data_IF_728780462505
#
_entry.id   IF_728780462505
#
_cell.length_a   1.000
_cell.length_b   1.000
_cell.length_c   1.000
_cell.angle_alpha   90.00
_cell.angle_beta   90.00
_cell.angle_gamma   90.00
#
_symmetry.space_group_name_H-M   'P 1'
#
loop_
_entity.id
_entity.type
_entity.pdbx_description
1 polymer ?
#
# COMPACT_ATOMS: atom_id res chain seq x y z
N UNK A 1 -21.65 -13.27 31.48
CA UNK A 1 -20.44 -12.81 31.20
C UNK A 1 -20.38 -11.63 30.12
N UNK A 2 -20.88 -10.56 30.80
CA UNK A 2 -21.11 -9.30 29.57
C UNK A 2 -19.76 -9.01 29.18
N UNK A 3 -19.23 -9.16 27.65
CA UNK A 3 -18.20 -8.81 27.03
C UNK A 3 -18.46 -7.35 27.06
N UNK A 4 -17.64 -6.53 27.94
CA UNK A 4 -17.55 -5.32 28.17
C UNK A 4 -16.94 -4.84 26.51
N UNK A 5 -17.79 -4.70 25.62
CA UNK A 5 -17.25 -3.60 24.70
C UNK A 5 -15.99 -2.85 24.36
N UNK A 6 -14.83 -2.84 24.12
CA UNK A 6 -14.20 -1.95 24.03
C UNK A 6 -14.75 -0.92 23.23
N UNK A 7 -15.26 0.27 23.70
CA UNK A 7 -15.25 1.58 22.96
C UNK A 7 -14.07 2.07 23.01
N UNK A 8 -13.57 1.58 21.43
CA UNK A 8 -12.52 2.39 20.62
C UNK A 8 -12.82 3.83 20.24
N UNK A 9 -13.19 4.64 21.09
CA UNK A 9 -13.65 6.02 20.70
C UNK A 9 -12.42 6.39 19.21
N UNK A 10 -13.23 6.67 18.28
CA UNK A 10 -12.71 7.04 17.03
C UNK A 10 -12.40 8.49 17.34
N UNK A 11 -10.69 8.68 16.91
CA UNK A 11 -10.32 10.39 17.23
C UNK A 11 -11.66 11.26 16.35
N UNK A 12 -11.54 12.39 17.61
CA UNK A 12 -12.25 13.18 16.90
C UNK A 12 -11.34 14.65 16.29
N UNK A 13 -11.02 15.36 15.04
CA UNK A 13 -10.52 16.14 14.56
C UNK A 13 -11.49 17.57 14.59
N UNK A 14 -10.92 18.55 14.60
CA UNK A 14 -11.38 20.11 14.67
C UNK A 14 -10.58 20.83 13.53
N UNK A 15 -9.87 19.36 12.37
CA UNK A 15 -9.82 20.08 11.13
C UNK A 15 -10.30 19.94 9.90
N UNK A 16 -10.20 21.02 9.58
CA UNK A 16 -11.30 21.23 7.86
C UNK A 16 -11.27 20.37 6.88
N UNK A 17 -10.00 20.30 6.77
CA UNK A 17 -9.13 19.47 5.57
C UNK A 17 -9.23 17.85 5.88
N UNK A 18 -8.59 17.33 7.14
CA UNK A 18 -8.38 16.21 7.36
C UNK A 18 -9.62 15.57 7.95
N UNK A 19 -9.65 14.16 7.76
CA UNK A 19 -10.61 13.46 7.88
C UNK A 19 -10.79 12.97 9.74
N UNK A 20 -9.61 12.65 9.97
CA UNK A 20 -9.48 11.63 11.05
C UNK A 20 -8.48 12.18 12.07
N UNK A 21 -7.43 13.22 11.85
CA UNK A 21 -6.50 14.04 12.83
C UNK A 21 -5.72 14.86 11.75
N UNK A 22 -5.20 15.90 12.61
CA UNK A 22 -4.21 17.01 12.31
C UNK A 22 -3.24 16.74 11.62
N UNK A 23 -2.69 15.07 12.22
CA UNK A 23 -1.62 14.33 11.45
C UNK A 23 -1.70 13.52 10.63
N UNK A 24 -2.58 13.16 10.08
CA UNK A 24 -2.79 13.05 8.70
C UNK A 24 -2.37 13.89 7.74
N UNK A 25 -1.76 14.96 7.75
CA UNK A 25 -1.06 15.75 6.94
C UNK A 25 0.76 14.74 6.83
N UNK A 26 0.83 14.50 7.55
CA UNK A 26 2.50 13.60 7.48
C UNK A 26 2.61 12.55 6.90
N UNK A 27 1.49 11.20 6.54
CA UNK A 27 1.75 10.52 5.30
C UNK A 27 0.66 11.19 3.96
N UNK A 28 0.31 12.20 4.11
CA UNK A 28 -0.31 13.54 2.78
C UNK A 28 1.27 13.64 2.38
N UNK A 29 2.06 14.16 3.19
CA UNK A 29 3.07 15.01 2.54
C UNK A 29 3.85 14.02 2.44
N UNK A 30 4.35 12.70 2.89
CA UNK A 30 5.40 11.63 3.12
C UNK A 30 4.80 11.02 1.42
N UNK A 31 3.90 10.61 0.88
CA UNK A 31 3.33 10.60 -0.92
C UNK A 31 3.69 11.74 -1.29
N UNK A 32 3.41 12.89 -1.31
CA UNK A 32 3.48 14.14 -2.13
C UNK A 32 4.98 14.05 -2.62
N UNK A 33 5.94 13.94 -1.11
CA UNK A 33 7.63 13.83 -1.48
C UNK A 33 7.68 12.67 -2.37
N UNK A 34 6.89 11.36 -2.19
CA UNK A 34 7.25 10.31 -3.06
C UNK A 34 7.16 10.82 -4.33
N UNK A 35 6.57 11.03 -4.63
CA UNK A 35 5.80 11.65 -6.51
C UNK A 35 7.30 12.87 -6.29
N UNK A 36 7.46 13.58 -5.94
CA UNK A 36 8.15 14.43 -5.95
C UNK A 36 9.70 14.19 -6.59
N UNK A 37 10.34 12.99 -5.69
CA UNK A 37 11.15 11.95 -5.34
C UNK A 37 11.25 11.48 -7.03
N UNK A 38 10.21 10.80 -7.54
CA UNK A 38 10.07 10.30 -8.75
C UNK A 38 9.72 11.02 -9.85
N UNK A 39 9.27 11.87 -9.93
CA UNK A 39 9.57 13.35 -10.94
C UNK A 39 10.83 13.60 -10.51
N UNK A 40 11.20 14.25 -9.96
CA UNK A 40 13.26 14.47 -9.40
C UNK A 40 14.29 13.23 -10.16
N UNK A 41 14.06 11.82 -10.04
CA UNK A 41 15.04 10.83 -10.78
C UNK A 41 14.81 11.34 -12.09
N UNK A 42 13.47 11.38 -12.65
CA UNK A 42 13.15 11.64 -14.25
C UNK A 42 13.94 12.76 -15.08
N UNK A 43 13.76 14.33 -14.05
CA UNK A 43 14.34 14.98 -14.88
C UNK A 43 15.79 15.25 -14.46
N UNK A 44 16.36 14.31 -13.50
CA UNK A 44 18.30 14.25 -12.96
C UNK A 44 18.52 13.57 -14.17
N UNK A 45 17.97 12.36 -14.55
CA UNK A 45 18.47 11.28 -15.29
C UNK A 45 19.42 11.59 -16.45
N UNK A 46 18.99 12.71 -17.43
CA UNK A 46 20.06 12.98 -18.15
C UNK A 46 20.99 13.65 -18.16
N UNK A 47 20.91 14.07 -16.51
CA UNK A 47 22.43 15.21 -16.11
C UNK A 47 23.24 14.30 -15.48
N UNK A 48 22.47 13.55 -14.48
CA UNK A 48 23.45 12.49 -13.53
C UNK A 48 24.49 11.17 -14.05
N UNK A 49 25.18 10.99 -13.18
CA UNK A 49 25.84 9.45 -14.19
C UNK A 49 25.10 8.84 -13.07
N UNK A 50 25.03 7.53 -14.24
CA UNK A 50 24.30 6.34 -13.95
C UNK A 50 24.66 5.72 -12.73
N UNK A 51 25.51 5.70 -11.78
CA UNK A 51 25.97 5.44 -10.41
C UNK A 51 25.35 5.99 -9.49
N UNK A 52 24.77 7.41 -9.60
CA UNK A 52 23.99 8.23 -9.03
C UNK A 52 22.58 7.84 -8.56
N UNK A 53 22.19 7.67 -10.20
CA UNK A 53 20.70 7.40 -10.59
C UNK A 53 20.62 5.79 -10.04
N UNK A 54 21.60 4.67 -9.77
CA UNK A 54 21.71 3.50 -9.12
C UNK A 54 21.24 3.58 -7.66
N UNK A 55 22.29 4.69 -6.60
CA UNK A 55 21.89 4.65 -5.48
C UNK A 55 20.58 5.39 -5.55
N UNK A 56 20.13 6.21 -6.00
CA UNK A 56 18.62 7.42 -5.74
C UNK A 56 17.74 6.30 -6.06
N UNK A 57 17.75 5.18 -7.35
CA UNK A 57 16.74 4.14 -7.50
C UNK A 57 16.44 3.06 -6.54
N UNK A 58 17.55 2.94 -5.88
CA UNK A 58 17.79 1.76 -4.61
C UNK A 58 16.75 2.75 -3.62
N UNK A 59 17.33 3.97 -2.96
CA UNK A 59 16.04 4.68 -2.85
C UNK A 59 14.66 4.78 -2.66
N UNK A 60 14.58 5.03 -3.95
CA UNK A 60 13.17 4.84 -4.32
C UNK A 60 12.16 3.55 -4.30
N UNK A 61 13.06 2.32 -4.65
CA UNK A 61 12.73 1.09 -4.31
C UNK A 61 12.27 0.30 -2.61
N UNK A 62 12.93 1.53 -1.77
CA UNK A 62 12.74 1.32 -0.03
C UNK A 62 11.43 2.74 0.02
N UNK A 63 11.35 3.47 -0.58
CA UNK A 63 10.22 4.48 -0.52
C UNK A 63 9.02 3.53 -1.00
N UNK A 64 9.37 3.02 -2.15
CA UNK A 64 8.14 2.26 -2.45
C UNK A 64 7.40 1.39 -1.59
N UNK A 65 8.14 1.13 -1.07
CA UNK A 65 8.30 -0.49 -0.42
C UNK A 65 7.33 0.43 1.47
N UNK A 66 7.96 1.56 1.15
CA UNK A 66 7.54 2.48 3.04
C UNK A 66 6.16 2.66 2.71
N UNK A 67 5.98 2.90 1.38
CA UNK A 67 4.34 3.69 0.61
C UNK A 67 3.58 2.62 0.80
N UNK A 68 3.85 1.85 0.47
CA UNK A 68 2.72 0.34 -0.06
C UNK A 68 2.70 -0.26 1.50
N UNK A 69 3.13 -0.20 2.30
CA UNK A 69 3.14 -0.75 3.94
C UNK A 69 2.45 0.30 4.66
N UNK A 70 3.13 1.58 4.35
CA UNK A 70 2.52 2.54 5.11
C UNK A 70 1.61 3.71 4.78
N UNK A 71 1.88 4.68 3.77
CA UNK A 71 0.94 5.66 3.29
C UNK A 71 -0.17 4.90 2.69
N UNK A 72 0.02 4.49 1.24
CA UNK A 72 -0.40 3.89 0.79
C UNK A 72 -1.85 2.71 1.52
N UNK A 73 -1.38 1.95 2.21
CA UNK A 73 -1.95 0.70 2.95
C UNK A 73 -2.82 1.84 4.10
N UNK A 74 -2.66 2.77 4.79
CA UNK A 74 -3.52 3.63 5.84
C UNK A 74 -4.53 4.46 4.80
N UNK A 75 -4.25 5.09 4.11
CA UNK A 75 -4.99 5.88 2.84
C UNK A 75 -5.84 5.38 2.53
N UNK A 76 -5.81 3.66 1.92
CA UNK A 76 -7.17 2.73 1.10
C UNK A 76 -8.02 2.07 2.86
N UNK A 77 -7.70 2.19 3.70
CA UNK A 77 -8.26 1.94 4.73
C UNK A 77 -9.10 3.24 5.59
N UNK A 78 -8.42 4.39 5.83
CA UNK A 78 -8.45 5.91 5.97
C UNK A 78 -8.37 6.67 4.93
N UNK A 79 -9.68 6.68 4.47
CA UNK A 79 -9.47 8.07 3.51
C UNK A 79 -8.58 9.62 4.22
N UNK A 80 -7.44 9.83 4.35
CA UNK A 80 -7.16 11.22 4.58
C UNK A 80 -7.61 12.23 4.60
N UNK A 81 -8.35 12.68 3.28
CA UNK A 81 -9.20 14.03 3.33
C UNK A 81 -10.50 13.98 3.68
N UNK A 82 -11.05 14.79 4.01
CA UNK A 82 -12.50 14.99 4.20
C UNK A 82 -13.64 14.91 2.69
N UNK A 83 -12.42 15.72 1.77
CA UNK A 83 -13.24 15.89 0.12
C UNK A 83 -12.86 14.58 -0.75
N UNK A 84 -13.47 13.92 -0.92
CA UNK A 84 -13.75 13.03 -2.19
C UNK A 84 -12.98 13.53 -3.19
N UNK A 85 -12.78 14.78 -3.81
CA UNK A 85 -11.72 15.11 -4.54
C UNK A 85 -10.58 15.01 -4.23
N UNK A 86 -10.66 15.08 -3.25
CA UNK A 86 -8.94 15.53 -2.83
C UNK A 86 -8.23 13.93 -2.47
N UNK A 87 -9.08 13.11 -2.19
CA UNK A 87 -8.52 11.74 -1.54
C UNK A 87 -8.97 11.28 -3.54
N UNK A 88 -9.48 11.30 -4.45
CA UNK A 88 -8.75 10.72 -5.52
C UNK A 88 -7.90 11.36 -6.52
N UNK A 89 -7.61 12.55 -6.14
CA UNK A 89 -6.63 12.96 -6.28
C UNK A 89 -5.18 12.64 -6.05
N UNK A 90 -5.26 12.16 -4.57
CA UNK A 90 -4.09 11.63 -3.42
C UNK A 90 -3.68 10.25 -3.90
N UNK A 91 -5.08 9.53 -4.83
CA UNK A 91 -4.81 8.30 -5.23
C UNK A 91 -4.24 8.25 -6.72
N UNK A 92 -4.32 9.05 -7.35
CA UNK A 92 -3.91 9.66 -8.65
C UNK A 92 -2.56 9.63 -8.38
N UNK A 93 -2.00 10.79 -7.43
CA UNK A 93 -0.38 10.69 -6.96
C UNK A 93 0.15 9.43 -6.35
N UNK A 94 -0.60 8.86 -5.60
CA UNK A 94 0.04 7.42 -5.10
C UNK A 94 0.27 6.43 -6.21
N UNK A 95 -0.82 6.26 -7.22
CA UNK A 95 -0.64 5.57 -8.74
C UNK A 95 0.25 5.83 -9.49
N UNK A 96 0.90 7.33 -9.55
CA UNK A 96 2.20 7.39 -9.80
C UNK A 96 2.93 7.51 -9.43
N UNK A 97 3.41 7.74 -7.77
CA UNK A 97 4.46 8.13 -7.31
C UNK A 97 5.39 6.02 -6.87
N UNK A 98 4.39 5.67 -7.02
CA UNK A 98 4.41 3.98 -6.96
C UNK A 98 4.68 3.21 -8.39
N UNK A 99 4.01 3.72 -9.46
CA UNK A 99 4.41 2.97 -10.48
C UNK A 99 3.02 1.86 -10.58
N UNK A 100 2.10 1.67 -10.15
CA UNK A 100 0.64 0.96 -10.21
C UNK A 100 -0.65 1.69 -9.73
N UNK A 101 -1.11 0.84 -10.20
CA UNK A 101 -2.69 1.56 -10.33
C UNK A 101 -3.12 1.44 -8.16
N UNK A 102 -3.25 2.86 -7.43
CA UNK A 102 -4.28 2.99 -6.11
C UNK A 102 -5.22 1.90 -6.18
N UNK A 103 -6.41 1.82 -6.99
CA UNK A 103 -7.62 1.51 -7.21
C UNK A 103 -7.31 -0.24 -7.18
N UNK A 104 -6.27 -0.50 -8.26
CA UNK A 104 -6.00 -1.77 -8.20
C UNK A 104 -5.41 -2.37 -6.51
N UNK A 105 -4.90 -1.50 -5.89
CA UNK A 105 -4.34 -1.57 -5.01
C UNK A 105 -5.09 -2.34 -3.93
N UNK A 106 -6.28 -0.67 -3.52
CA UNK A 106 -7.56 -1.20 -3.02
C UNK A 106 -8.22 -2.57 -3.04
N UNK A 107 -8.59 -2.69 -4.35
CA UNK A 107 -9.09 -3.95 -4.73
C UNK A 107 -8.60 -5.86 -4.01
N UNK A 108 -7.25 -5.48 -4.72
CA UNK A 108 -6.26 -6.49 -4.08
C UNK A 108 -6.31 -6.98 -2.49
N UNK A 109 -5.99 -5.71 -1.94
CA UNK A 109 -5.62 -5.35 -0.57
C UNK A 109 -7.18 -5.86 0.44
N UNK A 110 -8.27 -5.16 -0.31
CA UNK A 110 -9.28 -5.52 0.60
C UNK A 110 -9.64 -7.13 0.58
N UNK A 111 -9.51 -7.67 -1.03
CA UNK A 111 -9.66 -9.05 -0.91
C UNK A 111 -9.09 -9.85 0.13
N UNK A 112 -7.54 -9.30 0.06
CA UNK A 112 -6.44 -10.04 1.48
C UNK A 112 -7.28 -10.05 2.46
N UNK A 113 -7.49 -9.05 2.94
CA UNK A 113 -8.38 -8.69 4.28
C UNK A 113 -9.47 -9.44 4.31
N UNK A 114 -9.98 -10.26 3.43
CA UNK A 114 -11.17 -11.11 3.59
C UNK A 114 -10.81 -12.41 3.98
N UNK A 115 -9.82 -12.94 2.93
CA UNK A 115 -9.04 -14.34 3.27
C UNK A 115 -8.42 -14.28 4.19
N UNK A 116 -7.39 -12.91 5.16
CA UNK A 116 -6.80 -13.02 5.87
C UNK A 116 -5.51 -14.32 5.47
N UNK A 117 -4.58 -14.47 4.53
CA UNK A 117 -3.60 -15.54 3.90
C UNK A 117 -4.39 -16.71 4.50
N UNK A 118 -5.86 -17.20 3.58
CA UNK A 118 -6.46 -17.92 4.42
C UNK A 118 -5.84 -19.25 3.48
N UNK A 119 -5.86 -20.90 4.36
CA UNK A 119 -4.99 -22.26 3.32
C UNK A 119 -6.70 -22.29 1.99
N UNK A 120 -5.83 -22.69 0.91
CA UNK A 120 -6.70 -23.86 0.14
C UNK A 120 -7.80 -24.59 0.36
N UNK A 121 -9.32 -24.14 -0.03
CA UNK A 121 -10.00 -25.31 0.28
C UNK A 121 -10.22 -26.68 -0.35
N UNK A 122 -10.74 -27.34 -0.23
CA UNK A 122 -11.38 -28.98 -0.65
C UNK A 122 -11.05 -29.18 -2.19
N UNK A 123 -11.15 -27.19 -3.32
CA UNK A 123 -11.07 -27.63 -4.47
C UNK A 123 -9.81 -26.87 -4.97
N UNK A 124 -8.89 -26.22 -3.63
CA UNK A 124 -7.47 -25.65 -3.65
C UNK A 124 -7.89 -24.27 -3.96
N UNK A 125 -9.07 -23.56 -4.05
CA UNK A 125 -9.70 -22.15 -3.97
C UNK A 125 -8.60 -21.26 -2.68
N UNK A 126 -8.39 -20.61 -2.84
CA UNK A 126 -8.54 -19.11 -1.41
C UNK A 126 -9.23 -17.82 -1.73
N UNK A 127 -10.10 -17.27 -0.39
CA UNK A 127 -10.69 -16.16 -0.95
C UNK A 127 -9.31 -14.91 -0.82
N UNK A 128 -8.02 -15.01 -0.30
CA UNK A 128 -6.94 -14.75 -0.27
C UNK A 128 -6.22 -14.83 -1.18
N UNK A 129 -6.46 -14.07 -2.90
CA UNK A 129 -5.79 -13.89 -3.66
C UNK A 129 -4.01 -13.77 -4.01
N UNK A 130 -3.83 -13.15 -2.36
CA UNK A 130 -2.31 -13.20 -2.30
C UNK A 130 -2.02 -14.23 -0.95
N UNK A 131 -2.79 -14.98 -0.93
CA UNK A 131 -2.68 -16.07 0.11
C UNK A 131 -1.22 -17.11 0.27
N UNK A 132 -0.29 -16.65 0.83
CA UNK A 132 1.06 -17.59 0.66
C UNK A 132 0.98 -19.16 0.81
N UNK A 133 -0.04 -19.80 1.54
CA UNK A 133 -0.51 -20.76 1.18
C UNK A 133 -1.32 -21.35 -0.11
N UNK A 134 -1.88 -20.48 -0.93
CA UNK A 134 -2.00 -21.15 -2.26
C UNK A 134 -1.50 -22.11 -2.68
N UNK A 135 -0.11 -21.75 -3.41
CA UNK A 135 1.12 -22.83 -3.46
C UNK A 135 1.68 -23.64 -3.08
N UNK A 136 1.48 -23.55 -1.61
CA UNK A 136 2.17 -23.88 -0.68
C UNK A 136 2.15 -25.74 -0.68
N UNK A 137 2.63 -26.29 -0.11
CA UNK A 137 2.90 -27.90 -0.11
C UNK A 137 2.47 -28.14 1.05
N UNK A 138 2.13 -29.11 1.37
CA UNK A 138 1.63 -29.96 2.83
C UNK A 138 1.28 -28.35 3.19
N UNK A 139 0.17 -27.87 3.33
CA UNK A 139 0.13 -27.15 3.78
C UNK A 139 0.81 -25.56 4.56
N UNK A 140 1.83 -26.04 4.58
CA UNK A 140 2.81 -24.84 4.69
C UNK A 140 2.99 -23.72 3.84
N UNK A 141 3.36 -22.62 3.98
CA UNK A 141 3.33 -21.34 3.30
C UNK A 141 4.57 -21.75 2.03
N UNK A 142 4.19 -21.11 0.91
CA UNK A 142 5.34 -20.45 -0.08
C UNK A 142 6.41 -20.53 0.19
N UNK A 143 7.66 -20.90 -0.44
CA UNK A 143 9.04 -20.33 -0.50
C UNK A 143 8.99 -18.95 -0.99
N UNK A 144 9.30 -18.34 0.06
CA UNK A 144 9.69 -16.59 -0.18
C UNK A 144 9.79 -16.51 -1.57
N UNK A 145 10.73 -16.43 -2.01
CA UNK A 145 11.19 -16.24 -3.65
C UNK A 145 10.10 -16.41 -4.50
N UNK A 146 9.54 -17.91 -4.73
CA UNK A 146 8.78 -18.35 -5.61
C UNK A 146 7.30 -17.49 -5.08
N UNK A 147 7.21 -16.96 -3.81
CA UNK A 147 5.61 -16.01 -3.75
C UNK A 147 6.55 -14.99 -4.87
N UNK A 148 7.85 -13.71 -4.01
CA UNK A 148 7.81 -12.68 -4.64
C UNK A 148 7.69 -12.87 -6.42
N UNK A 149 8.60 -13.85 -7.13
CA UNK A 149 8.81 -13.97 -8.35
C UNK A 149 7.85 -14.50 -8.99
N UNK A 150 7.07 -15.19 -8.60
CA UNK A 150 6.04 -16.04 -9.27
C UNK A 150 4.11 -15.92 -9.36
N UNK A 151 4.27 -15.43 -8.32
CA UNK A 151 2.49 -14.65 -8.08
C UNK A 151 1.91 -14.16 -8.75
N UNK A 152 2.41 -12.88 -9.19
CA UNK A 152 2.03 -12.46 -10.42
C UNK A 152 1.65 -12.81 -11.37
N UNK A 153 2.12 -14.11 -12.06
CA UNK A 153 2.02 -14.89 -13.26
C UNK A 153 1.18 -16.17 -13.09
N UNK A 154 0.77 -16.38 -12.07
CA UNK A 154 -0.08 -17.92 -12.11
C UNK A 154 -1.20 -17.77 -11.09
#
# INVERSE_FOLDING_TARGET
MTADAIRVERPTTNSRLFAHSRWDAIPALAGLFHLAYFLGLFFLYPHAPLWVMLILGFIYSLMVNANINGVGHNFIHNPFFRSKLLNRLFGITQSIACCFSQTYYDAVHMQHHKGNADRPDEKGETIDWLSIYKHGHDGEAENPWSYVFLSFFR
#
